data_IF_868651994945
#
_entry.id   IF_868651994945
#
_cell.length_a   1.000
_cell.length_b   1.000
_cell.length_c   1.000
_cell.angle_alpha   90.00
_cell.angle_beta   90.00
_cell.angle_gamma   90.00
#
_symmetry.space_group_name_H-M   'P 1'
#
loop_
_entity.id
_entity.type
_entity.pdbx_description
1 polymer ?
2 polymer ?
3 polymer ?
4 non-polymer ?
5 non-polymer ?
6 non-polymer ?
7 water ?
#
loop_
_entity_poly.entity_id
_entity_poly.type
_entity_poly.pdbx_seq_one_letter_code
_entity_poly.pdbx_strand_id
1 'polydeoxyribonucleotide' '(DG)(DG)(DG)(DG)(DT)(DG)(DT)(DG)(DG)(DT)(DA)(DG)' ?
2 'polydeoxyribonucleotide' '(DA)(DT)(DC)(DG)(DC)(DT)(DA)(DC)(DC)(DA)(DC)(DA)(DC)(DC)(DC)(DC)(DT)' ?
#
# COMPACT_ATOMS: atom_id res chain seq x y z
N UNK C 12 22.61 -15.52 6.89
CA UNK C 12 23.12 -14.16 7.01
C UNK C 12 23.76 -13.70 5.70
N UNK C 13 22.99 -12.95 4.91
CA UNK C 13 23.43 -12.39 3.64
C UNK C 13 23.66 -10.90 3.84
N UNK C 14 24.91 -10.45 3.67
CA UNK C 14 25.25 -9.04 3.83
C UNK C 14 25.04 -8.28 2.52
N UNK C 15 25.00 -6.94 2.61
CA UNK C 15 24.66 -6.12 1.46
C UNK C 15 25.72 -6.16 0.37
N UNK C 16 26.95 -6.55 0.68
CA UNK C 16 27.96 -6.74 -0.36
C UNK C 16 27.92 -8.15 -0.97
N UNK C 17 26.95 -8.95 -0.62
CA UNK C 17 26.80 -10.29 -1.14
C UNK C 17 25.90 -10.25 -2.37
N UNK C 18 26.28 -10.92 -3.47
CA UNK C 18 25.43 -10.88 -4.67
C UNK C 18 23.98 -11.26 -4.42
N UNK C 19 23.71 -12.13 -3.43
CA UNK C 19 22.38 -12.64 -3.09
C UNK C 19 21.59 -11.71 -2.18
N UNK C 20 22.14 -10.55 -1.81
CA UNK C 20 21.47 -9.71 -0.82
C UNK C 20 20.08 -9.29 -1.30
N UNK C 21 20.01 -8.75 -2.52
CA UNK C 21 18.74 -8.24 -3.01
C UNK C 21 17.68 -9.33 -3.03
N UNK C 22 18.06 -10.52 -3.49
CA UNK C 22 17.12 -11.64 -3.51
C UNK C 22 16.66 -11.97 -2.10
N UNK C 23 17.58 -12.01 -1.15
CA UNK C 23 17.22 -12.42 0.20
C UNK C 23 16.41 -11.33 0.91
N UNK C 24 16.78 -10.07 0.73
CA UNK C 24 16.00 -8.98 1.34
C UNK C 24 14.58 -8.96 0.81
N UNK C 25 14.43 -8.97 -0.52
CA UNK C 25 13.09 -8.96 -1.10
C UNK C 25 12.30 -10.19 -0.69
N UNK C 26 12.97 -11.34 -0.53
CA UNK C 26 12.27 -12.55 -0.11
C UNK C 26 11.65 -12.40 1.26
N UNK C 27 12.26 -11.60 2.14
CA UNK C 27 11.79 -11.43 3.51
C UNK C 27 10.94 -10.18 3.74
N UNK C 28 10.97 -9.22 2.81
CA UNK C 28 10.41 -7.90 3.05
C UNK C 28 8.92 -7.94 2.73
N UNK C 29 8.08 -7.75 3.74
CA UNK C 29 6.62 -7.70 3.52
C UNK C 29 6.26 -6.47 2.67
N UNK C 30 7.04 -5.40 2.78
CA UNK C 30 6.67 -4.18 2.03
C UNK C 30 7.01 -4.42 0.56
N UNK C 31 8.13 -5.07 0.27
CA UNK C 31 8.39 -5.47 -1.10
C UNK C 31 7.26 -6.35 -1.64
N UNK C 32 6.82 -7.35 -0.85
CA UNK C 32 5.78 -8.26 -1.32
C UNK C 32 4.48 -7.51 -1.61
N UNK C 33 4.07 -6.63 -0.68
CA UNK C 33 2.87 -5.83 -0.90
C UNK C 33 2.97 -5.03 -2.19
N UNK C 34 4.12 -4.39 -2.43
CA UNK C 34 4.31 -3.60 -3.65
C UNK C 34 4.36 -4.48 -4.90
N UNK C 35 5.09 -5.61 -4.85
CA UNK C 35 5.13 -6.51 -6.01
C UNK C 35 3.75 -7.10 -6.28
N UNK C 36 3.04 -7.50 -5.24
CA UNK C 36 1.71 -8.07 -5.41
C UNK C 36 0.78 -7.06 -6.08
N UNK C 37 0.84 -5.80 -5.64
CA UNK C 37 0.00 -4.77 -6.23
C UNK C 37 0.33 -4.57 -7.70
N UNK C 38 1.62 -4.51 -8.04
CA UNK C 38 2.05 -4.32 -9.42
C UNK C 38 1.56 -5.44 -10.32
N UNK C 39 1.67 -6.69 -9.86
CA UNK C 39 1.20 -7.82 -10.64
C UNK C 39 -0.31 -7.80 -10.82
N UNK C 40 -1.04 -7.40 -9.77
CA UNK C 40 -2.49 -7.32 -9.88
C UNK C 40 -2.90 -6.29 -10.92
N UNK C 41 -2.20 -5.14 -10.97
CA UNK C 41 -2.55 -4.12 -11.95
C UNK C 41 -2.24 -4.58 -13.36
N UNK C 42 -1.13 -5.29 -13.57
CA UNK C 42 -0.81 -5.75 -14.91
C UNK C 42 -1.76 -6.85 -15.32
N UNK C 43 -2.20 -7.69 -14.38
CA UNK C 43 -3.19 -8.72 -14.70
C UNK C 43 -4.53 -8.10 -15.07
N UNK C 44 -4.92 -7.02 -14.41
CA UNK C 44 -6.13 -6.33 -14.80
C UNK C 44 -6.05 -5.87 -16.25
N UNK C 45 -4.92 -5.23 -16.61
CA UNK C 45 -4.72 -4.74 -17.96
C UNK C 45 -4.81 -5.86 -18.99
N UNK C 46 -4.22 -7.02 -18.68
CA UNK C 46 -4.22 -8.13 -19.63
C UNK C 46 -5.58 -8.78 -19.74
N UNK C 47 -6.22 -9.07 -18.60
CA UNK C 47 -7.56 -9.68 -18.61
C UNK C 47 -8.55 -8.86 -19.42
N UNK C 48 -8.41 -7.54 -19.39
CA UNK C 48 -9.35 -6.63 -20.02
C UNK C 48 -8.82 -6.05 -21.33
N UNK C 49 -7.76 -6.63 -21.91
CA UNK C 49 -7.12 -6.01 -23.08
C UNK C 49 -8.10 -5.83 -24.23
N UNK C 50 -9.09 -6.72 -24.34
CA UNK C 50 -10.14 -6.55 -25.34
C UNK C 50 -11.49 -6.49 -24.65
N UNK C 51 -11.69 -5.48 -23.78
CA UNK C 51 -12.97 -5.26 -23.05
C UNK C 51 -13.05 -3.80 -22.58
N UNK C 52 -13.64 -2.87 -23.33
CA UNK C 52 -13.62 -1.46 -22.81
C UNK C 52 -14.42 -1.28 -21.50
N UNK C 53 -15.63 -1.82 -21.37
CA UNK C 53 -16.41 -1.80 -20.08
C UNK C 53 -16.45 -0.38 -19.52
N UNK C 54 -16.70 0.64 -20.34
CA UNK C 54 -16.61 2.06 -19.91
C UNK C 54 -17.63 2.53 -18.86
N UNK C 55 -17.18 3.39 -17.92
CA UNK C 55 -18.10 4.01 -16.92
C UNK C 55 -18.04 5.50 -17.25
N UNK C 56 -19.17 6.19 -17.18
CA UNK C 56 -19.24 7.59 -17.65
C UNK C 56 -19.86 8.40 -16.51
N UNK C 57 -19.69 9.73 -16.53
CA UNK C 57 -20.30 10.63 -15.51
C UNK C 57 -21.84 10.55 -15.46
N UNK C 58 -22.46 10.19 -16.58
CA UNK C 58 -23.94 10.06 -16.62
C UNK C 58 -24.39 8.73 -16.00
N UNK C 59 -23.50 7.74 -15.92
CA UNK C 59 -23.83 6.40 -15.36
C UNK C 59 -24.05 6.44 -13.83
N UNK C 60 -24.92 5.55 -13.31
CA UNK C 60 -25.19 5.49 -11.87
C UNK C 60 -24.64 4.16 -11.33
N UNK C 61 -23.89 4.19 -10.21
CA UNK C 61 -23.22 2.96 -9.71
C UNK C 61 -23.18 2.81 -8.19
N UNK C 62 -22.97 1.57 -7.72
CA UNK C 62 -22.74 1.32 -6.30
C UNK C 62 -21.36 0.67 -6.15
N UNK C 63 -20.65 1.03 -5.09
CA UNK C 63 -19.31 0.52 -4.82
C UNK C 63 -19.39 -0.49 -3.68
N UNK C 64 -18.74 -1.63 -3.85
CA UNK C 64 -18.49 -2.59 -2.78
C UNK C 64 -16.97 -2.62 -2.58
N UNK C 65 -16.52 -2.11 -1.41
CA UNK C 65 -15.12 -2.06 -1.05
C UNK C 65 -14.84 -3.20 -0.07
N UNK C 66 -14.06 -4.17 -0.49
CA UNK C 66 -13.94 -5.45 0.19
C UNK C 66 -12.51 -5.60 0.72
N UNK C 67 -12.38 -6.02 1.98
CA UNK C 67 -11.03 -6.10 2.58
C UNK C 67 -10.94 -7.19 3.65
N UNK C 68 -9.99 -8.12 3.50
CA UNK C 68 -9.72 -9.11 4.53
C UNK C 68 -9.52 -8.43 5.89
N UNK C 69 -10.04 -9.04 6.95
CA UNK C 69 -9.75 -8.51 8.32
C UNK C 69 -8.39 -9.04 8.77
N UNK C 70 -7.50 -8.20 9.32
CA UNK C 70 -6.11 -8.60 9.73
C UNK C 70 -5.64 -9.73 8.82
N UNK C 71 -5.35 -9.42 7.55
CA UNK C 71 -5.09 -10.48 6.57
C UNK C 71 -3.89 -11.36 6.94
N UNK C 72 -2.70 -10.75 7.12
CA UNK C 72 -1.50 -11.54 7.44
C UNK C 72 -1.69 -12.35 8.72
N UNK C 73 -2.22 -11.72 9.76
CA UNK C 73 -2.36 -12.42 11.04
C UNK C 73 -3.33 -13.58 10.91
N UNK C 74 -4.43 -13.38 10.19
CA UNK C 74 -5.42 -14.44 10.01
C UNK C 74 -4.82 -15.60 9.23
N UNK C 75 -4.11 -15.31 8.14
CA UNK C 75 -3.56 -16.39 7.34
C UNK C 75 -2.40 -17.05 8.06
N UNK C 76 -1.51 -16.25 8.66
CA UNK C 76 -0.37 -16.82 9.37
C UNK C 76 -0.81 -17.72 10.51
N UNK C 77 -1.94 -17.38 11.15
CA UNK C 77 -2.50 -18.26 12.17
C UNK C 77 -3.06 -19.52 11.54
N UNK C 78 -3.97 -19.38 10.56
CA UNK C 78 -4.64 -20.57 9.98
C UNK C 78 -3.61 -21.57 9.48
N UNK C 79 -2.51 -21.08 8.90
CA UNK C 79 -1.40 -21.96 8.40
C UNK C 79 -0.11 -22.17 9.26
N UNK C 80 -0.27 -21.76 10.53
CA UNK C 80 0.91 -21.81 11.43
C UNK C 80 1.44 -23.23 11.66
N UNK C 81 2.76 -23.32 11.78
CA UNK C 81 3.42 -24.62 12.02
C UNK C 81 3.12 -25.17 13.41
N UNK C 82 3.50 -26.41 13.63
CA UNK C 82 3.30 -27.09 14.93
C UNK C 82 4.11 -26.37 16.02
N UNK C 83 5.23 -25.74 15.69
CA UNK C 83 6.05 -25.01 16.66
C UNK C 83 5.19 -24.04 17.47
N UNK C 84 4.03 -23.64 16.92
CA UNK C 84 3.15 -22.59 17.51
C UNK C 84 1.70 -23.07 17.68
N UNK C 85 1.46 -24.31 18.10
CA UNK C 85 0.10 -24.90 18.15
C UNK C 85 -0.64 -24.25 19.31
N UNK C 86 0.12 -23.77 20.31
CA UNK C 86 -0.43 -23.23 21.57
C UNK C 86 -0.87 -21.75 21.50
N UNK C 87 -1.97 -21.47 20.78
CA UNK C 87 -2.61 -20.13 20.72
C UNK C 87 -4.00 -20.22 20.09
N UNK C 88 -4.93 -19.40 20.59
CA UNK C 88 -6.29 -19.11 20.12
C UNK C 88 -6.39 -17.74 19.49
N UNK C 89 -6.90 -17.73 18.26
CA UNK C 89 -7.04 -16.47 17.56
C UNK C 89 -8.01 -15.52 18.26
N UNK C 90 -9.06 -16.05 18.87
CA UNK C 90 -10.09 -15.19 19.43
C UNK C 90 -9.81 -14.77 20.86
N UNK C 91 -8.82 -15.38 21.52
CA UNK C 91 -8.52 -15.04 22.91
C UNK C 91 -7.07 -14.61 23.16
N UNK C 92 -6.18 -14.78 22.17
CA UNK C 92 -4.78 -14.42 22.35
C UNK C 92 -4.41 -13.23 21.49
N UNK C 93 -3.50 -12.36 21.97
CA UNK C 93 -2.96 -11.28 21.12
C UNK C 93 -1.91 -11.81 20.16
N UNK C 94 -2.29 -11.91 18.88
CA UNK C 94 -1.44 -12.50 17.84
C UNK C 94 -0.88 -11.40 16.95
N UNK C 95 0.43 -11.43 16.71
CA UNK C 95 1.08 -10.54 15.76
C UNK C 95 1.92 -11.37 14.79
N UNK C 96 2.17 -10.80 13.60
CA UNK C 96 3.06 -11.40 12.60
C UNK C 96 4.28 -10.50 12.46
N UNK C 97 5.47 -11.06 12.67
CA UNK C 97 6.70 -10.28 12.60
C UNK C 97 7.88 -11.25 12.47
N UNK C 98 9.03 -10.68 12.10
CA UNK C 98 10.28 -11.42 11.89
C UNK C 98 11.00 -11.70 13.20
N UNK C 99 11.06 -10.71 14.10
CA UNK C 99 12.02 -10.77 15.18
C UNK C 99 11.43 -10.63 16.57
N UNK C 100 12.27 -10.27 17.53
CA UNK C 100 11.89 -10.28 18.95
C UNK C 100 11.78 -8.90 19.57
N UNK C 101 12.52 -7.91 19.08
CA UNK C 101 12.51 -6.61 19.73
C UNK C 101 12.09 -5.51 18.76
N UNK C 102 13.03 -4.97 17.98
CA UNK C 102 12.73 -3.81 17.13
C UNK C 102 12.24 -4.23 15.74
N UNK C 103 11.25 -5.11 15.74
CA UNK C 103 10.76 -5.76 14.53
C UNK C 103 9.33 -5.30 14.32
N UNK C 104 9.00 -4.93 13.07
CA UNK C 104 7.68 -4.41 12.78
C UNK C 104 6.60 -5.47 12.94
N UNK C 105 5.49 -5.08 13.55
CA UNK C 105 4.28 -5.90 13.50
C UNK C 105 3.62 -5.67 12.14
N UNK C 106 3.65 -6.70 11.30
CA UNK C 106 3.05 -6.60 9.97
C UNK C 106 1.53 -6.57 10.04
N UNK C 107 0.95 -7.20 11.04
CA UNK C 107 -0.49 -7.41 11.15
C UNK C 107 -0.74 -7.88 12.57
N UNK C 108 -1.86 -7.48 13.14
CA UNK C 108 -2.22 -8.02 14.44
C UNK C 108 -3.71 -8.29 14.46
N UNK C 109 -4.12 -9.21 15.33
CA UNK C 109 -5.53 -9.57 15.36
C UNK C 109 -6.28 -8.59 16.26
N UNK C 110 -7.61 -8.65 16.18
CA UNK C 110 -8.41 -7.64 16.87
C UNK C 110 -8.31 -7.78 18.38
N UNK C 111 -7.95 -8.96 18.89
CA UNK C 111 -7.64 -9.07 20.31
C UNK C 111 -6.48 -8.16 20.68
N UNK C 112 -5.35 -8.32 19.98
CA UNK C 112 -4.19 -7.47 20.23
C UNK C 112 -4.54 -5.98 20.10
N UNK C 113 -5.37 -5.64 19.10
CA UNK C 113 -5.78 -4.25 18.90
C UNK C 113 -6.58 -3.73 20.09
N UNK C 114 -7.35 -4.62 20.74
CA UNK C 114 -8.11 -4.23 21.91
C UNK C 114 -7.21 -3.71 23.03
N UNK C 115 -5.95 -4.16 23.06
CA UNK C 115 -4.99 -3.61 23.99
C UNK C 115 -4.30 -2.37 23.45
N UNK C 116 -4.66 -1.92 22.25
CA UNK C 116 -4.04 -0.75 21.66
C UNK C 116 -2.88 -1.03 20.73
N UNK C 117 -2.70 -2.26 20.31
CA UNK C 117 -1.58 -2.64 19.46
C UNK C 117 -1.95 -2.38 18.01
N UNK C 118 -1.00 -1.85 17.24
CA UNK C 118 -1.23 -1.42 15.86
C UNK C 118 -0.19 -2.02 14.93
N UNK C 119 -0.62 -2.35 13.70
CA UNK C 119 0.33 -2.58 12.61
C UNK C 119 1.37 -1.47 12.57
N UNK C 120 2.61 -1.83 12.28
CA UNK C 120 3.71 -0.89 12.24
C UNK C 120 4.41 -0.69 13.56
N UNK C 121 3.77 -1.06 14.67
CA UNK C 121 4.43 -1.07 15.97
C UNK C 121 5.61 -2.02 15.96
N UNK C 122 6.59 -1.73 16.81
CA UNK C 122 7.62 -2.72 17.09
C UNK C 122 7.10 -3.71 18.13
N UNK C 123 7.63 -4.92 18.10
CA UNK C 123 7.21 -5.93 19.07
C UNK C 123 7.45 -5.43 20.48
N UNK C 124 8.66 -4.93 20.75
CA UNK C 124 8.99 -4.48 22.11
C UNK C 124 8.01 -3.41 22.62
N UNK C 125 7.47 -2.57 21.74
CA UNK C 125 6.48 -1.60 22.19
C UNK C 125 5.17 -2.27 22.51
N UNK C 126 4.77 -3.23 21.69
CA UNK C 126 3.48 -3.88 21.89
C UNK C 126 3.50 -4.82 23.09
N UNK C 127 4.69 -5.27 23.51
CA UNK C 127 4.78 -6.05 24.73
C UNK C 127 4.42 -5.21 25.95
N UNK C 128 4.87 -3.96 25.98
CA UNK C 128 4.62 -3.08 27.12
C UNK C 128 3.15 -2.77 27.30
N UNK C 129 2.33 -2.96 26.27
CA UNK C 129 0.91 -2.65 26.33
C UNK C 129 0.07 -3.80 26.82
N UNK C 130 0.69 -4.91 27.18
CA UNK C 130 -0.06 -6.06 27.64
C UNK C 130 0.02 -6.11 29.15
N UNK C 131 -1.12 -6.10 29.85
CA UNK C 131 -1.08 -6.26 31.31
C UNK C 131 -0.40 -7.58 31.67
N UNK C 132 0.51 -7.51 32.64
CA UNK C 132 1.26 -8.67 33.09
C UNK C 132 0.33 -9.87 33.27
N UNK C 133 0.65 -10.97 32.61
CA UNK C 133 -0.23 -12.12 32.63
C UNK C 133 -0.55 -12.68 31.26
N UNK C 134 -0.91 -11.80 30.31
CA UNK C 134 -1.23 -12.22 28.95
C UNK C 134 0.04 -12.19 28.11
N UNK C 135 0.23 -13.22 27.29
CA UNK C 135 1.44 -13.42 26.51
C UNK C 135 1.23 -12.97 25.08
N UNK C 136 2.21 -12.26 24.51
CA UNK C 136 2.16 -11.90 23.10
C UNK C 136 2.62 -13.07 22.24
N UNK C 137 1.79 -13.45 21.27
CA UNK C 137 2.12 -14.54 20.34
C UNK C 137 2.57 -13.97 19.00
N UNK C 138 3.82 -14.27 18.63
CA UNK C 138 4.38 -13.85 17.35
C UNK C 138 4.43 -15.03 16.39
N UNK C 139 3.78 -14.89 15.25
CA UNK C 139 3.77 -15.88 14.19
C UNK C 139 4.68 -15.43 13.05
N UNK C 140 5.34 -16.36 12.37
CA UNK C 140 6.16 -15.99 11.23
C UNK C 140 5.30 -15.71 10.01
N UNK C 141 5.88 -14.98 9.06
CA UNK C 141 5.16 -14.75 7.82
C UNK C 141 4.99 -16.06 7.07
N UNK C 142 3.90 -16.14 6.30
CA UNK C 142 3.61 -17.24 5.39
C UNK C 142 3.31 -16.63 4.01
N UNK C 143 4.36 -16.12 3.36
CA UNK C 143 4.18 -15.29 2.18
C UNK C 143 3.47 -16.03 1.06
N UNK C 144 3.85 -17.28 0.79
CA UNK C 144 3.20 -18.02 -0.30
C UNK C 144 1.70 -18.23 -0.02
N UNK C 145 1.34 -18.53 1.22
CA UNK C 145 -0.08 -18.72 1.54
C UNK C 145 -0.85 -17.42 1.49
N UNK C 146 -0.23 -16.29 1.86
CA UNK C 146 -0.91 -15.02 1.68
C UNK C 146 -1.33 -14.87 0.23
N UNK C 147 -0.45 -15.25 -0.70
CA UNK C 147 -0.77 -15.08 -2.11
C UNK C 147 -1.81 -16.10 -2.59
N UNK C 148 -1.79 -17.32 -2.06
CA UNK C 148 -2.81 -18.30 -2.44
C UNK C 148 -4.19 -17.92 -1.92
N UNK C 149 -4.29 -17.39 -0.69
CA UNK C 149 -5.59 -16.91 -0.22
C UNK C 149 -6.08 -15.76 -1.08
N UNK C 150 -5.17 -14.84 -1.42
CA UNK C 150 -5.51 -13.76 -2.33
C UNK C 150 -6.01 -14.28 -3.67
N UNK C 151 -5.36 -15.30 -4.22
CA UNK C 151 -5.85 -15.86 -5.48
C UNK C 151 -7.30 -16.32 -5.34
N UNK C 152 -7.61 -17.03 -4.26
CA UNK C 152 -8.98 -17.46 -4.03
C UNK C 152 -9.92 -16.26 -3.98
N UNK C 153 -9.51 -15.21 -3.26
CA UNK C 153 -10.31 -14.00 -3.10
C UNK C 153 -10.65 -13.38 -4.46
N UNK C 154 -9.64 -13.12 -5.29
CA UNK C 154 -9.96 -12.48 -6.57
C UNK C 154 -10.71 -13.44 -7.50
N UNK C 155 -10.48 -14.74 -7.36
CA UNK C 155 -11.23 -15.71 -8.14
C UNK C 155 -12.71 -15.69 -7.77
N UNK C 156 -13.00 -15.78 -6.46
CA UNK C 156 -14.37 -15.63 -5.99
C UNK C 156 -15.03 -14.39 -6.58
N UNK C 157 -14.39 -13.22 -6.46
CA UNK C 157 -14.99 -11.98 -6.94
C UNK C 157 -15.36 -12.07 -8.42
N UNK C 158 -14.47 -12.65 -9.23
CA UNK C 158 -14.73 -12.78 -10.66
C UNK C 158 -15.89 -13.73 -10.92
N UNK C 159 -15.91 -14.86 -10.21
CA UNK C 159 -16.90 -15.90 -10.48
C UNK C 159 -18.32 -15.41 -10.24
N UNK C 160 -18.51 -14.42 -9.36
CA UNK C 160 -19.85 -13.97 -9.04
C UNK C 160 -20.55 -13.35 -10.24
N UNK C 161 -19.81 -12.79 -11.19
CA UNK C 161 -20.38 -12.14 -12.38
C UNK C 161 -21.46 -11.14 -12.00
N UNK C 162 -21.16 -10.31 -11.00
CA UNK C 162 -22.09 -9.28 -10.56
C UNK C 162 -21.49 -7.88 -10.60
N UNK C 163 -20.21 -7.73 -10.94
CA UNK C 163 -19.54 -6.43 -10.94
C UNK C 163 -19.13 -6.07 -12.35
N UNK C 164 -19.49 -4.86 -12.79
CA UNK C 164 -18.98 -4.33 -14.04
C UNK C 164 -17.51 -3.98 -13.99
N UNK C 165 -16.89 -3.99 -12.81
CA UNK C 165 -15.51 -3.52 -12.69
C UNK C 165 -14.97 -3.99 -11.35
N UNK C 166 -13.84 -4.71 -11.37
CA UNK C 166 -13.22 -5.22 -10.14
C UNK C 166 -11.83 -4.58 -10.09
N UNK C 167 -11.67 -3.54 -9.27
CA UNK C 167 -10.40 -2.83 -9.22
C UNK C 167 -9.52 -3.37 -8.10
N UNK C 168 -8.31 -3.85 -8.39
CA UNK C 168 -7.43 -4.34 -7.32
C UNK C 168 -6.86 -3.17 -6.53
N UNK C 169 -6.92 -3.25 -5.22
CA UNK C 169 -6.26 -2.26 -4.37
C UNK C 169 -4.96 -2.81 -3.83
N UNK C 170 -4.99 -4.03 -3.31
CA UNK C 170 -3.81 -4.73 -2.82
C UNK C 170 -4.11 -6.22 -2.81
N UNK C 171 -3.16 -6.97 -2.27
CA UNK C 171 -3.28 -8.43 -2.13
C UNK C 171 -4.59 -8.84 -1.44
N UNK C 172 -5.13 -8.00 -0.57
CA UNK C 172 -6.25 -8.38 0.27
C UNK C 172 -7.37 -7.37 0.17
N UNK C 173 -7.47 -6.65 -0.94
CA UNK C 173 -8.40 -5.54 -0.96
C UNK C 173 -8.72 -5.17 -2.40
N UNK C 174 -10.01 -4.98 -2.67
CA UNK C 174 -10.43 -4.61 -4.02
C UNK C 174 -11.64 -3.70 -3.92
N UNK C 175 -11.81 -2.86 -4.93
CA UNK C 175 -13.01 -2.01 -5.06
C UNK C 175 -13.82 -2.54 -6.24
N UNK C 176 -15.05 -2.96 -5.96
CA UNK C 176 -15.90 -3.62 -6.95
C UNK C 176 -17.05 -2.69 -7.30
N UNK C 177 -17.21 -2.39 -8.58
CA UNK C 177 -18.21 -1.42 -9.04
C UNK C 177 -19.33 -2.16 -9.76
N UNK C 178 -20.56 -1.88 -9.34
CA UNK C 178 -21.76 -2.42 -9.99
C UNK C 178 -22.54 -1.25 -10.56
N UNK C 179 -22.82 -1.32 -11.84
CA UNK C 179 -23.63 -0.29 -12.49
C UNK C 179 -25.09 -0.57 -12.20
N UNK C 180 -25.80 0.50 -11.82
CA UNK C 180 -27.27 0.40 -11.60
C UNK C 180 -27.91 1.14 -12.78
N UNK C 181 -28.52 0.44 -13.75
CA UNK C 181 -29.15 1.08 -14.91
C UNK C 181 -30.34 1.94 -14.44
N UNK C 182 -30.58 3.07 -15.14
CA UNK C 182 -31.67 4.00 -14.77
C UNK C 182 -33.00 3.27 -14.67
N UNK C 183 -33.25 2.32 -15.58
CA UNK C 183 -34.51 1.52 -15.59
C UNK C 183 -34.57 0.58 -14.37
N UNK C 184 -33.44 0.00 -13.95
CA UNK C 184 -33.40 -0.98 -12.81
C UNK C 184 -33.65 -0.32 -11.44
N UNK C 185 -34.33 -1.03 -10.51
CA UNK C 185 -34.58 -0.49 -9.15
C UNK C 185 -33.75 -1.22 -8.09
N UNK C 186 -32.83 -0.51 -7.43
CA UNK C 186 -31.98 -1.09 -6.40
C UNK C 186 -32.65 -0.98 -5.03
N UNK C 187 -32.48 -2.02 -4.21
CA UNK C 187 -32.92 -2.02 -2.83
C UNK C 187 -31.77 -2.44 -1.93
N UNK C 188 -31.82 -2.02 -0.67
CA UNK C 188 -30.85 -2.50 0.31
C UNK C 188 -31.03 -3.98 0.63
N UNK C 189 -32.22 -4.54 0.37
CA UNK C 189 -32.38 -5.99 0.46
C UNK C 189 -31.40 -6.69 -0.47
N UNK C 190 -31.34 -6.26 -1.73
CA UNK C 190 -30.39 -6.82 -2.68
C UNK C 190 -28.94 -6.59 -2.23
N UNK C 191 -28.64 -5.40 -1.70
CA UNK C 191 -27.25 -5.09 -1.36
C UNK C 191 -26.78 -5.91 -0.18
N UNK C 192 -27.62 -6.07 0.83
CA UNK C 192 -27.24 -6.87 1.99
C UNK C 192 -26.98 -8.33 1.59
N UNK C 193 -27.75 -8.84 0.63
CA UNK C 193 -27.54 -10.23 0.20
C UNK C 193 -26.27 -10.38 -0.63
N UNK C 194 -26.02 -9.44 -1.54
CA UNK C 194 -24.74 -9.45 -2.25
C UNK C 194 -23.59 -9.39 -1.26
N UNK C 195 -23.71 -8.53 -0.25
CA UNK C 195 -22.71 -8.44 0.80
C UNK C 195 -22.53 -9.78 1.51
N UNK C 196 -23.65 -10.43 1.88
CA UNK C 196 -23.53 -11.66 2.65
C UNK C 196 -23.08 -12.84 1.77
N UNK C 197 -23.43 -12.82 0.48
CA UNK C 197 -22.90 -13.84 -0.41
C UNK C 197 -21.37 -13.73 -0.51
N UNK C 198 -20.89 -12.54 -0.89
CA UNK C 198 -19.45 -12.31 -1.01
C UNK C 198 -18.72 -12.77 0.24
N UNK C 199 -19.18 -12.33 1.41
CA UNK C 199 -18.50 -12.69 2.65
C UNK C 199 -18.46 -14.20 2.85
N UNK C 200 -19.52 -14.89 2.43
CA UNK C 200 -19.60 -16.33 2.68
C UNK C 200 -18.78 -17.11 1.67
N UNK C 201 -18.86 -16.74 0.40
CA UNK C 201 -18.05 -17.40 -0.63
C UNK C 201 -16.57 -17.28 -0.28
N UNK C 202 -16.14 -16.08 0.09
CA UNK C 202 -14.73 -15.85 0.40
C UNK C 202 -14.34 -16.63 1.65
N UNK C 203 -15.23 -16.68 2.63
CA UNK C 203 -14.94 -17.49 3.83
C UNK C 203 -14.68 -18.94 3.41
N UNK C 204 -15.50 -19.44 2.49
CA UNK C 204 -15.37 -20.84 2.02
C UNK C 204 -14.13 -20.96 1.13
N UNK C 205 -14.06 -20.14 0.09
CA UNK C 205 -12.95 -20.23 -0.85
C UNK C 205 -11.56 -20.09 -0.23
N UNK C 206 -11.46 -19.58 1.00
CA UNK C 206 -10.19 -19.33 1.66
C UNK C 206 -10.01 -20.13 2.94
N UNK C 207 -10.95 -21.01 3.27
CA UNK C 207 -10.76 -21.93 4.37
C UNK C 207 -10.66 -21.19 5.70
N UNK C 208 -11.48 -20.16 5.89
CA UNK C 208 -11.60 -19.57 7.21
C UNK C 208 -11.18 -18.12 7.35
N UNK C 209 -10.92 -17.44 6.24
CA UNK C 209 -10.60 -16.01 6.29
C UNK C 209 -11.87 -15.19 6.09
N UNK C 210 -12.01 -14.14 6.90
CA UNK C 210 -13.16 -13.24 6.81
C UNK C 210 -12.79 -11.93 6.12
N UNK C 211 -13.75 -11.36 5.38
CA UNK C 211 -13.64 -10.01 4.83
C UNK C 211 -14.75 -9.14 5.42
N UNK C 212 -14.49 -7.83 5.47
CA UNK C 212 -15.55 -6.85 5.67
C UNK C 212 -15.76 -6.06 4.39
N UNK C 213 -16.91 -5.41 4.31
CA UNK C 213 -17.37 -4.79 3.07
C UNK C 213 -18.03 -3.47 3.43
N UNK C 214 -17.62 -2.41 2.74
CA UNK C 214 -18.30 -1.13 2.79
C UNK C 214 -19.04 -0.95 1.47
N UNK C 215 -20.26 -0.46 1.56
CA UNK C 215 -21.12 -0.37 0.37
C UNK C 215 -21.71 1.03 0.35
N UNK C 216 -21.55 1.74 -0.76
CA UNK C 216 -22.09 3.09 -0.84
C UNK C 216 -22.13 3.52 -2.30
N UNK C 217 -22.45 4.79 -2.54
CA UNK C 217 -22.47 5.38 -3.87
C UNK C 217 -21.40 6.45 -4.07
N UNK C 218 -20.33 6.39 -3.28
CA UNK C 218 -19.08 7.10 -3.56
C UNK C 218 -17.92 6.23 -3.11
N UNK C 219 -16.76 6.45 -3.73
CA UNK C 219 -15.57 5.70 -3.31
C UNK C 219 -15.22 6.05 -1.87
N UNK C 220 -15.25 7.33 -1.53
CA UNK C 220 -14.85 7.75 -0.20
C UNK C 220 -15.78 7.15 0.86
N UNK C 221 -17.09 7.13 0.60
CA UNK C 221 -18.04 6.62 1.61
C UNK C 221 -17.95 5.10 1.77
N UNK C 222 -17.73 4.40 0.67
CA UNK C 222 -17.57 2.93 0.76
C UNK C 222 -16.37 2.64 1.65
N UNK C 223 -15.36 3.46 1.54
CA UNK C 223 -14.12 3.27 2.33
C UNK C 223 -14.42 3.47 3.81
N UNK C 224 -15.12 4.54 4.14
CA UNK C 224 -15.52 4.77 5.53
C UNK C 224 -16.52 3.72 5.99
N UNK C 225 -17.45 3.31 5.11
CA UNK C 225 -18.39 2.26 5.51
C UNK C 225 -17.65 0.97 5.85
N UNK C 226 -16.59 0.67 5.10
CA UNK C 226 -15.83 -0.55 5.35
C UNK C 226 -15.08 -0.46 6.66
N UNK C 227 -14.55 0.73 6.98
CA UNK C 227 -13.98 0.93 8.31
C UNK C 227 -15.03 0.68 9.37
N UNK C 228 -16.22 1.23 9.19
CA UNK C 228 -17.28 1.03 10.18
C UNK C 228 -17.66 -0.44 10.31
N UNK C 229 -17.56 -1.20 9.22
CA UNK C 229 -18.04 -2.57 9.23
C UNK C 229 -17.11 -3.55 9.95
N UNK C 230 -15.82 -3.18 10.16
CA UNK C 230 -14.82 -4.08 10.72
C UNK C 230 -15.03 -4.29 12.22
N UNK C 231 -14.75 -5.50 12.74
CA UNK C 231 -14.31 -6.63 11.93
C UNK C 231 -15.45 -7.58 11.53
N UNK C 232 -15.22 -8.31 10.44
CA UNK C 232 -16.07 -9.43 10.02
C UNK C 232 -17.54 -9.02 9.94
N UNK C 233 -17.78 -7.88 9.29
CA UNK C 233 -19.13 -7.40 9.06
C UNK C 233 -19.24 -6.64 7.75
N UNK C 234 -20.39 -6.02 7.49
CA UNK C 234 -20.56 -5.17 6.33
C UNK C 234 -21.45 -4.00 6.73
N UNK C 235 -21.26 -2.88 6.02
CA UNK C 235 -21.99 -1.66 6.29
C UNK C 235 -22.43 -1.05 4.97
N UNK C 236 -23.71 -0.67 4.91
CA UNK C 236 -24.30 0.00 3.76
C UNK C 236 -24.65 1.41 4.19
N UNK C 237 -23.96 2.42 3.66
CA UNK C 237 -24.24 3.81 4.01
C UNK C 237 -24.19 4.65 2.74
N UNK C 238 -25.33 5.10 2.26
CA UNK C 238 -25.31 5.94 1.08
C UNK C 238 -25.27 7.40 1.47
N UNK C 239 -24.98 8.24 0.48
CA UNK C 239 -25.05 9.68 0.67
C UNK C 239 -26.35 10.08 1.34
N UNK C 240 -27.46 9.50 0.90
CA UNK C 240 -28.77 9.76 1.50
C UNK C 240 -28.84 9.35 2.97
N UNK C 241 -27.96 8.46 3.43
CA UNK C 241 -27.97 7.97 4.80
C UNK C 241 -27.07 8.75 5.73
N UNK C 242 -26.39 9.79 5.24
CA UNK C 242 -25.41 10.47 6.06
C UNK C 242 -26.07 11.11 7.27
N UNK C 243 -25.37 11.08 8.40
CA UNK C 243 -25.87 11.67 9.63
C UNK C 243 -24.68 12.11 10.47
N UNK C 244 -24.97 12.99 11.42
CA UNK C 244 -23.98 13.39 12.41
C UNK C 244 -23.45 12.19 13.16
N UNK C 245 -24.32 11.20 13.40
CA UNK C 245 -23.93 9.96 14.05
C UNK C 245 -22.82 9.25 13.27
N UNK C 246 -22.98 9.19 11.94
CA UNK C 246 -21.97 8.58 11.08
C UNK C 246 -20.64 9.32 11.18
N UNK C 247 -20.65 10.63 10.92
CA UNK C 247 -19.41 11.41 10.92
C UNK C 247 -18.70 11.36 12.27
N UNK C 248 -19.46 11.30 13.35
CA UNK C 248 -18.87 11.32 14.70
C UNK C 248 -18.18 10.00 15.06
N UNK C 249 -18.22 9.03 14.16
CA UNK C 249 -17.61 7.74 14.42
C UNK C 249 -16.21 7.58 13.86
N UNK C 250 -15.68 8.57 13.15
CA UNK C 250 -14.41 8.40 12.44
C UNK C 250 -13.37 9.40 12.94
N UNK C 251 -12.13 8.94 13.05
CA UNK C 251 -10.99 9.81 13.30
C UNK C 251 -10.61 10.54 12.00
N UNK C 252 -9.80 11.59 12.15
CA UNK C 252 -9.46 12.43 10.99
C UNK C 252 -8.65 11.62 9.96
N UNK C 253 -7.72 10.79 10.42
CA UNK C 253 -6.92 9.99 9.50
C UNK C 253 -7.64 8.74 9.03
N UNK C 254 -8.95 8.62 9.25
CA UNK C 254 -9.73 7.66 8.49
C UNK C 254 -10.02 8.17 7.08
N UNK C 255 -9.89 9.47 6.86
CA UNK C 255 -10.10 10.03 5.53
C UNK C 255 -8.95 9.61 4.62
N UNK C 256 -9.25 9.18 3.39
CA UNK C 256 -8.16 8.88 2.44
C UNK C 256 -7.39 10.14 2.10
N UNK C 257 -6.07 10.02 2.08
CA UNK C 257 -5.21 11.17 1.89
C UNK C 257 -4.78 11.87 3.16
N UNK C 258 -5.40 11.55 4.30
CA UNK C 258 -5.01 12.13 5.59
C UNK C 258 -4.11 11.11 6.29
N UNK C 259 -2.81 11.28 6.08
CA UNK C 259 -1.80 10.55 6.82
C UNK C 259 -1.31 11.37 8.00
N UNK C 260 -0.17 10.97 8.57
CA UNK C 260 0.22 11.54 9.85
C UNK C 260 0.55 13.04 9.73
N UNK C 261 1.15 13.46 8.61
CA UNK C 261 1.49 14.88 8.48
C UNK C 261 0.24 15.72 8.26
N UNK C 262 -0.71 15.22 7.48
CA UNK C 262 -1.94 15.97 7.26
C UNK C 262 -2.76 16.06 8.55
N UNK C 263 -2.74 15.00 9.36
CA UNK C 263 -3.42 14.99 10.65
C UNK C 263 -2.87 16.09 11.56
N UNK C 264 -1.54 16.16 11.67
CA UNK C 264 -0.92 17.16 12.54
C UNK C 264 -1.31 18.57 12.11
N UNK C 265 -1.28 18.84 10.81
CA UNK C 265 -1.64 20.18 10.33
C UNK C 265 -3.11 20.48 10.59
N UNK C 266 -3.98 19.47 10.46
CA UNK C 266 -5.40 19.67 10.73
C UNK C 266 -5.66 19.94 12.20
N UNK C 267 -4.95 19.21 13.08
CA UNK C 267 -5.12 19.43 14.51
C UNK C 267 -4.57 20.79 14.91
N UNK C 268 -3.45 21.21 14.32
CA UNK C 268 -2.90 22.52 14.63
C UNK C 268 -3.80 23.63 14.10
N UNK C 269 -4.39 23.44 12.91
CA UNK C 269 -5.20 24.51 12.30
C UNK C 269 -6.57 24.62 12.95
N UNK C 270 -7.25 23.50 13.19
CA UNK C 270 -8.63 23.54 13.64
C UNK C 270 -8.81 23.09 15.09
N UNK C 271 -7.82 23.34 15.95
CA UNK C 271 -7.93 23.17 17.40
C UNK C 271 -8.24 21.71 17.79
N UNK C 272 -7.41 20.79 17.26
CA UNK C 272 -7.46 19.35 17.53
C UNK C 272 -8.87 18.77 17.48
N UNK C 273 -9.50 18.74 16.30
CA UNK C 273 -10.74 17.97 16.18
C UNK C 273 -10.45 16.52 16.46
N UNK C 274 -11.44 15.81 17.01
CA UNK C 274 -11.27 14.40 17.34
C UNK C 274 -12.21 13.50 16.56
N UNK C 275 -13.02 14.04 15.67
CA UNK C 275 -13.86 13.21 14.84
C UNK C 275 -14.09 13.98 13.55
N UNK C 276 -14.50 13.27 12.51
CA UNK C 276 -14.80 13.96 11.26
C UNK C 276 -16.01 14.89 11.44
N UNK C 277 -16.87 14.61 12.41
CA UNK C 277 -17.92 15.56 12.76
C UNK C 277 -17.31 16.86 13.30
N UNK C 278 -16.36 16.77 14.22
CA UNK C 278 -15.67 17.99 14.66
C UNK C 278 -15.08 18.76 13.50
N UNK C 279 -14.29 18.07 12.67
CA UNK C 279 -13.64 18.77 11.55
C UNK C 279 -14.68 19.42 10.65
N UNK C 280 -15.79 18.73 10.37
CA UNK C 280 -16.71 19.28 9.39
C UNK C 280 -17.55 20.41 9.98
N UNK C 281 -17.74 20.43 11.29
CA UNK C 281 -18.45 21.55 11.91
C UNK C 281 -17.56 22.76 12.10
N UNK C 282 -16.25 22.64 11.88
CA UNK C 282 -15.29 23.69 12.18
C UNK C 282 -14.60 24.30 10.97
N UNK C 283 -14.58 23.62 9.84
CA UNK C 283 -13.68 24.06 8.79
C UNK C 283 -14.38 25.05 7.87
N UNK C 284 -13.57 25.88 7.21
CA UNK C 284 -13.94 26.57 5.99
C UNK C 284 -12.99 26.10 4.90
N UNK C 285 -13.51 25.95 3.69
CA UNK C 285 -12.71 25.41 2.58
C UNK C 285 -11.36 26.11 2.46
N UNK C 286 -11.38 27.45 2.46
CA UNK C 286 -10.13 28.23 2.26
C UNK C 286 -9.15 27.99 3.41
N UNK C 287 -9.63 28.01 4.65
CA UNK C 287 -8.74 27.69 5.78
C UNK C 287 -8.21 26.27 5.64
N UNK C 288 -9.02 25.37 5.09
CA UNK C 288 -8.59 23.99 4.86
C UNK C 288 -7.50 23.92 3.80
N UNK C 289 -7.69 24.61 2.67
CA UNK C 289 -6.63 24.64 1.65
C UNK C 289 -5.38 25.35 2.15
N UNK C 290 -5.54 26.40 2.96
CA UNK C 290 -4.38 27.00 3.58
C UNK C 290 -3.60 25.99 4.41
N UNK C 291 -4.30 25.14 5.17
CA UNK C 291 -3.61 24.28 6.12
C UNK C 291 -2.91 23.09 5.47
N UNK C 292 -3.55 22.45 4.49
CA UNK C 292 -3.08 21.17 3.98
C UNK C 292 -2.74 21.17 2.51
N UNK C 293 -2.99 22.27 1.80
CA UNK C 293 -2.79 22.34 0.37
C UNK C 293 -4.12 22.46 -0.38
N UNK C 294 -4.02 22.94 -1.62
CA UNK C 294 -5.22 23.30 -2.37
C UNK C 294 -5.97 22.05 -2.85
N UNK C 295 -5.28 21.13 -3.52
CA UNK C 295 -5.96 19.94 -4.01
C UNK C 295 -6.38 19.02 -2.87
N UNK C 296 -5.48 18.77 -1.92
CA UNK C 296 -5.87 17.96 -0.77
C UNK C 296 -6.96 18.65 0.03
N UNK C 297 -6.89 19.99 0.13
CA UNK C 297 -7.96 20.71 0.80
C UNK C 297 -9.31 20.48 0.14
N UNK C 298 -9.37 20.63 -1.19
CA UNK C 298 -10.61 20.39 -1.90
C UNK C 298 -11.05 18.94 -1.77
N UNK C 299 -10.10 18.00 -1.78
CA UNK C 299 -10.45 16.58 -1.65
C UNK C 299 -11.11 16.31 -0.30
N UNK C 300 -10.51 16.82 0.78
CA UNK C 300 -11.08 16.61 2.12
C UNK C 300 -12.45 17.28 2.23
N UNK C 301 -12.57 18.49 1.70
CA UNK C 301 -13.86 19.18 1.67
C UNK C 301 -14.94 18.33 1.01
N UNK C 302 -14.68 17.85 -0.21
CA UNK C 302 -15.65 16.98 -0.88
C UNK C 302 -15.86 15.68 -0.12
N UNK C 303 -14.79 15.14 0.48
CA UNK C 303 -14.94 13.92 1.28
C UNK C 303 -15.89 14.14 2.46
N UNK C 304 -15.81 15.30 3.08
CA UNK C 304 -16.69 15.58 4.21
C UNK C 304 -18.15 15.75 3.79
N UNK C 305 -18.44 15.76 2.48
CA UNK C 305 -19.81 15.66 2.00
C UNK C 305 -20.16 14.25 1.53
N UNK C 306 -19.24 13.30 1.66
CA UNK C 306 -19.44 11.97 1.12
C UNK C 306 -19.11 11.83 -0.35
N UNK C 307 -18.43 12.82 -0.93
CA UNK C 307 -18.26 12.91 -2.37
C UNK C 307 -16.80 12.69 -2.77
N UNK C 308 -16.62 12.04 -3.91
CA UNK C 308 -15.31 11.86 -4.52
C UNK C 308 -14.85 13.14 -5.21
N UNK C 309 -13.53 13.28 -5.34
CA UNK C 309 -12.91 14.37 -6.08
C UNK C 309 -12.59 13.92 -7.51
N UNK C 310 -12.16 14.88 -8.32
CA UNK C 310 -11.90 14.60 -9.74
C UNK C 310 -10.84 13.52 -9.90
N UNK C 311 -9.78 13.59 -9.10
CA UNK C 311 -8.68 12.64 -9.23
C UNK C 311 -9.12 11.21 -8.89
N UNK C 312 -9.90 11.04 -7.82
CA UNK C 312 -10.30 9.69 -7.44
C UNK C 312 -11.22 9.07 -8.48
N UNK C 313 -12.04 9.89 -9.13
CA UNK C 313 -13.03 9.35 -10.06
C UNK C 313 -12.40 8.79 -11.31
N UNK C 314 -11.17 9.21 -11.63
CA UNK C 314 -10.54 8.80 -12.89
C UNK C 314 -10.43 7.29 -12.99
N UNK C 315 -10.19 6.61 -11.86
CA UNK C 315 -10.08 5.16 -11.90
C UNK C 315 -11.39 4.52 -12.34
N UNK C 316 -12.53 5.21 -12.18
CA UNK C 316 -13.77 4.63 -12.67
C UNK C 316 -13.92 4.88 -14.16
N UNK C 317 -13.52 6.06 -14.61
CA UNK C 317 -13.80 6.45 -15.98
C UNK C 317 -12.83 5.78 -16.96
N UNK C 318 -11.56 5.70 -16.60
CA UNK C 318 -10.53 5.10 -17.46
C UNK C 318 -9.56 4.30 -16.63
N UNK C 319 -10.03 3.18 -16.06
CA UNK C 319 -9.15 2.42 -15.16
C UNK C 319 -7.88 1.92 -15.83
N UNK C 320 -7.91 1.69 -17.15
CA UNK C 320 -6.71 1.18 -17.81
C UNK C 320 -5.60 2.22 -17.83
N UNK C 321 -5.95 3.49 -18.07
CA UNK C 321 -4.95 4.56 -18.00
C UNK C 321 -4.42 4.71 -16.57
N UNK C 322 -5.31 4.62 -15.59
CA UNK C 322 -4.92 4.81 -14.20
C UNK C 322 -3.96 3.69 -13.76
N UNK C 323 -4.30 2.43 -14.08
CA UNK C 323 -3.52 1.28 -13.61
C UNK C 323 -2.25 1.05 -14.43
N UNK C 324 -2.04 1.81 -15.51
CA UNK C 324 -0.83 1.70 -16.30
C UNK C 324 0.38 2.16 -15.49
N UNK C 325 1.45 1.37 -15.48
CA UNK C 325 2.66 1.74 -14.75
C UNK C 325 3.42 2.86 -15.46
N UNK C 326 3.82 3.90 -14.71
CA UNK C 326 4.52 5.07 -15.31
C UNK C 326 5.97 5.21 -14.79
N UNK C 327 6.33 4.51 -13.74
CA UNK C 327 7.73 4.52 -13.30
C UNK C 327 8.05 3.17 -12.68
N UNK C 328 9.33 2.97 -12.41
CA UNK C 328 9.76 1.66 -11.91
C UNK C 328 10.98 1.90 -11.03
N UNK C 329 11.01 1.27 -9.84
CA UNK C 329 12.10 1.58 -8.93
C UNK C 329 12.28 0.45 -7.92
N UNK C 330 13.43 0.50 -7.23
CA UNK C 330 13.65 -0.28 -6.03
C UNK C 330 14.13 0.65 -4.93
N UNK C 331 13.79 0.32 -3.70
CA UNK C 331 14.28 1.05 -2.54
C UNK C 331 14.86 0.05 -1.56
N UNK C 332 16.10 0.27 -1.12
CA UNK C 332 16.69 -0.59 -0.10
C UNK C 332 17.20 0.31 0.99
N UNK C 333 16.52 0.32 2.13
CA UNK C 333 16.87 1.20 3.25
C UNK C 333 17.04 0.40 4.53
N UNK C 334 17.44 -0.86 4.39
CA UNK C 334 17.67 -1.73 5.53
C UNK C 334 18.84 -2.62 5.20
N UNK C 335 19.79 -2.75 6.12
CA UNK C 335 20.95 -3.57 5.84
C UNK C 335 22.04 -2.93 5.03
N UNK C 336 21.96 -1.62 4.79
CA UNK C 336 22.95 -0.91 3.96
C UNK C 336 24.13 -0.56 4.87
N UNK C 337 25.21 -1.35 4.75
CA UNK C 337 26.46 -1.12 5.48
C UNK C 337 27.61 -1.41 4.51
N UNK C 338 28.15 -0.36 3.89
CA UNK C 338 29.23 -0.51 2.92
C UNK C 338 30.48 0.18 3.45
N UNK C 339 31.65 -0.36 3.06
CA UNK C 339 32.93 0.17 3.52
C UNK C 339 33.59 1.10 2.51
N UNK C 340 33.38 0.89 1.21
CA UNK C 340 34.14 1.63 0.22
C UNK C 340 33.29 1.81 -1.02
N UNK C 341 33.76 2.71 -1.90
CA UNK C 341 33.03 3.05 -3.11
C UNK C 341 32.94 1.89 -4.09
N UNK C 342 33.90 0.95 -4.04
CA UNK C 342 33.84 -0.21 -4.94
C UNK C 342 32.58 -1.03 -4.69
N UNK C 343 32.29 -1.29 -3.41
CA UNK C 343 31.15 -2.12 -3.06
C UNK C 343 29.83 -1.39 -3.27
N UNK C 344 29.80 -0.07 -3.08
CA UNK C 344 28.61 0.70 -3.45
C UNK C 344 28.33 0.56 -4.94
N UNK C 345 29.36 0.73 -5.76
CA UNK C 345 29.18 0.64 -7.22
C UNK C 345 28.65 -0.72 -7.64
N UNK C 346 29.21 -1.79 -7.07
CA UNK C 346 28.72 -3.12 -7.38
C UNK C 346 27.24 -3.26 -7.02
N UNK C 347 26.84 -2.67 -5.89
CA UNK C 347 25.45 -2.78 -5.46
C UNK C 347 24.52 -1.99 -6.38
N UNK C 348 24.93 -0.79 -6.79
CA UNK C 348 24.18 -0.04 -7.79
C UNK C 348 24.05 -0.86 -9.06
N UNK C 349 25.14 -1.54 -9.46
CA UNK C 349 25.11 -2.34 -10.68
C UNK C 349 24.12 -3.50 -10.55
N UNK C 350 24.15 -4.23 -9.42
CA UNK C 350 23.15 -5.29 -9.18
C UNK C 350 21.73 -4.75 -9.21
N UNK C 351 21.52 -3.59 -8.58
CA UNK C 351 20.20 -2.98 -8.60
C UNK C 351 19.75 -2.64 -10.01
N UNK C 352 20.67 -2.12 -10.82
CA UNK C 352 20.35 -1.74 -12.19
C UNK C 352 19.96 -2.97 -13.02
N UNK C 353 20.70 -4.06 -12.83
CA UNK C 353 20.39 -5.28 -13.56
C UNK C 353 19.02 -5.82 -13.17
N UNK C 354 18.71 -5.77 -11.87
CA UNK C 354 17.39 -6.18 -11.40
C UNK C 354 16.31 -5.34 -12.02
N UNK C 355 16.50 -4.02 -12.03
CA UNK C 355 15.51 -3.11 -12.59
C UNK C 355 15.36 -3.29 -14.09
N UNK C 356 16.45 -3.61 -14.79
CA UNK C 356 16.36 -3.80 -16.23
C UNK C 356 15.68 -5.12 -16.55
N UNK C 357 15.88 -6.16 -15.73
CA UNK C 357 15.11 -7.39 -15.92
C UNK C 357 13.61 -7.13 -15.84
N UNK C 358 13.18 -6.35 -14.85
CA UNK C 358 11.78 -5.94 -14.72
C UNK C 358 11.35 -5.08 -15.90
N UNK C 359 12.17 -4.09 -16.26
CA UNK C 359 11.83 -3.22 -17.39
C UNK C 359 11.68 -4.04 -18.67
N UNK C 360 12.50 -5.07 -18.86
CA UNK C 360 12.39 -5.87 -20.07
C UNK C 360 11.14 -6.74 -20.03
N UNK C 361 10.78 -7.25 -18.85
CA UNK C 361 9.57 -8.04 -18.71
C UNK C 361 8.33 -7.26 -19.14
N UNK C 362 8.34 -5.94 -19.01
CA UNK C 362 7.19 -5.14 -19.40
C UNK C 362 7.42 -4.45 -20.74
N UNK C 363 8.47 -4.87 -21.46
CA UNK C 363 8.74 -4.37 -22.84
C UNK C 363 8.75 -2.84 -22.88
N UNK C 364 9.66 -2.23 -22.12
CA UNK C 364 9.75 -0.77 -22.08
C UNK C 364 11.20 -0.32 -22.02
N UNK C 365 11.40 0.94 -22.36
CA UNK C 365 12.65 1.63 -22.15
C UNK C 365 12.41 2.78 -21.18
N UNK C 366 13.48 3.38 -20.70
CA UNK C 366 13.36 4.54 -19.84
C UNK C 366 14.20 5.68 -20.39
N UNK C 367 13.70 6.91 -20.19
CA UNK C 367 14.39 8.12 -20.62
C UNK C 367 14.81 9.05 -19.47
N UNK C 368 14.51 8.71 -18.22
CA UNK C 368 14.94 9.55 -17.10
C UNK C 368 15.12 8.66 -15.88
N UNK C 369 16.24 8.83 -15.18
CA UNK C 369 16.51 8.01 -14.02
C UNK C 369 16.80 8.92 -12.83
N UNK C 370 16.65 8.35 -11.64
CA UNK C 370 16.94 9.05 -10.40
C UNK C 370 17.68 8.11 -9.45
N UNK C 371 18.71 8.62 -8.81
CA UNK C 371 19.30 8.00 -7.62
C UNK C 371 18.96 8.84 -6.39
N UNK C 372 18.54 8.17 -5.34
CA UNK C 372 18.13 8.78 -4.09
C UNK C 372 18.84 8.02 -2.98
N UNK C 373 19.34 8.73 -1.96
CA UNK C 373 20.02 8.00 -0.89
C UNK C 373 19.62 8.55 0.48
N UNK C 374 19.91 7.72 1.49
CA UNK C 374 19.72 8.01 2.93
C UNK C 374 21.11 8.01 3.57
N UNK C 375 21.52 9.13 4.16
CA UNK C 375 22.84 9.29 4.72
C UNK C 375 22.69 9.54 6.21
N UNK C 376 23.54 8.89 7.00
CA UNK C 376 23.42 8.97 8.45
C UNK C 376 23.48 10.42 8.89
N UNK C 377 22.55 10.81 9.77
CA UNK C 377 22.60 12.15 10.32
C UNK C 377 23.90 12.33 11.09
N UNK C 378 24.42 13.57 11.11
CA UNK C 378 25.78 13.71 11.63
C UNK C 378 25.83 13.39 13.12
N UNK C 379 24.74 13.65 13.84
CA UNK C 379 24.65 13.36 15.27
C UNK C 379 23.90 12.05 15.56
N UNK C 380 23.70 11.17 14.52
CA UNK C 380 23.01 9.92 14.81
C UNK C 380 24.01 8.78 15.01
N UNK C 381 23.65 7.77 15.78
CA UNK C 381 24.58 6.67 16.03
C UNK C 381 24.85 5.83 14.79
N UNK C 382 26.11 5.42 14.64
CA UNK C 382 26.55 4.59 13.48
C UNK C 382 25.70 3.31 13.42
N UNK C 383 25.43 2.69 14.57
CA UNK C 383 24.48 1.55 14.54
C UNK C 383 23.21 2.04 15.21
N UNK C 384 22.07 2.07 14.50
CA UNK C 384 20.84 2.65 15.04
C UNK C 384 20.12 1.73 16.01
N UNK C 385 19.05 2.18 16.70
CA UNK C 385 18.30 1.26 17.57
C UNK C 385 17.84 -0.01 16.88
N UNK C 386 17.37 0.07 15.64
CA UNK C 386 16.92 -1.13 14.93
C UNK C 386 18.10 -1.83 14.28
N UNK C 387 18.22 -3.13 14.54
CA UNK C 387 19.24 -3.93 13.88
C UNK C 387 19.21 -3.71 12.38
N UNK C 388 20.34 -3.28 11.82
CA UNK C 388 20.53 -3.05 10.38
C UNK C 388 19.63 -1.95 9.81
N UNK C 389 19.02 -1.13 10.68
CA UNK C 389 18.16 -0.07 10.21
C UNK C 389 18.94 1.09 9.60
N UNK C 390 18.21 1.95 8.91
CA UNK C 390 18.82 3.17 8.39
C UNK C 390 19.01 4.22 9.48
N UNK C 391 18.20 4.17 10.54
CA UNK C 391 18.25 5.17 11.61
C UNK C 391 17.79 6.52 11.10
N UNK C 392 18.07 7.55 11.90
CA UNK C 392 17.75 8.92 11.48
C UNK C 392 18.71 9.36 10.38
N UNK C 393 18.17 9.79 9.24
CA UNK C 393 18.97 10.08 8.05
C UNK C 393 18.53 11.37 7.38
N UNK C 394 19.43 11.91 6.54
CA UNK C 394 19.11 12.97 5.60
C UNK C 394 19.01 12.37 4.21
N UNK C 395 17.97 12.74 3.48
CA UNK C 395 17.76 12.26 2.12
C UNK C 395 18.43 13.20 1.11
N UNK C 396 18.96 12.62 0.04
CA UNK C 396 19.50 13.37 -1.08
C UNK C 396 19.09 12.66 -2.35
N UNK C 397 18.82 13.44 -3.39
CA UNK C 397 18.28 12.90 -4.63
C UNK C 397 18.79 13.74 -5.79
N UNK C 398 19.06 13.03 -6.90
CA UNK C 398 19.49 13.69 -8.16
C UNK C 398 18.97 12.86 -9.34
N UNK C 399 18.43 13.52 -10.37
CA UNK C 399 17.95 12.82 -11.55
C UNK C 399 18.74 13.24 -12.78
N UNK C 400 18.55 12.49 -13.86
CA UNK C 400 19.31 12.69 -15.09
C UNK C 400 18.50 12.23 -16.30
N UNK C 401 18.26 13.16 -17.23
CA UNK C 401 17.58 12.83 -18.48
C UNK C 401 18.55 12.09 -19.39
N UNK C 402 18.09 11.00 -20.00
CA UNK C 402 18.95 10.26 -20.97
C UNK C 402 18.78 10.89 -22.36
N UNK C 403 19.64 10.52 -23.31
CA UNK C 403 19.54 11.04 -24.70
C UNK C 403 18.26 10.53 -25.35
N UNK C 404 18.28 9.27 -25.81
CA UNK C 404 17.06 8.64 -26.29
C UNK C 404 16.67 7.61 -25.25
N UNK C 405 15.40 7.19 -25.21
CA UNK C 405 15.01 6.11 -24.30
C UNK C 405 15.91 4.89 -24.48
N UNK C 406 16.20 4.21 -23.38
CA UNK C 406 17.08 3.06 -23.48
C UNK C 406 16.75 2.01 -22.43
N UNK C 407 17.23 0.79 -22.68
CA UNK C 407 17.27 -0.27 -21.69
C UNK C 407 18.69 -0.81 -21.52
N UNK C 408 19.69 -0.06 -21.96
CA UNK C 408 21.05 -0.57 -21.98
C UNK C 408 21.72 -0.38 -20.63
N UNK C 409 22.26 -1.48 -20.10
CA UNK C 409 22.88 -1.48 -18.77
C UNK C 409 24.06 -0.53 -18.69
N UNK C 410 24.90 -0.51 -19.74
CA UNK C 410 26.08 0.35 -19.72
C UNK C 410 25.73 1.81 -19.57
N UNK C 411 24.73 2.28 -20.30
CA UNK C 411 24.30 3.68 -20.17
C UNK C 411 23.76 3.95 -18.77
N UNK C 412 22.83 3.10 -18.32
CA UNK C 412 22.06 3.40 -17.12
C UNK C 412 22.91 3.23 -15.87
N UNK C 413 23.62 2.11 -15.77
CA UNK C 413 24.40 1.87 -14.57
C UNK C 413 25.54 2.88 -14.45
N UNK C 414 26.11 3.30 -15.58
CA UNK C 414 27.17 4.29 -15.52
C UNK C 414 26.63 5.63 -15.01
N UNK C 415 25.47 6.04 -15.54
CA UNK C 415 24.86 7.29 -15.08
C UNK C 415 24.43 7.18 -13.62
N UNK C 416 23.94 6.01 -13.19
CA UNK C 416 23.55 5.86 -11.79
C UNK C 416 24.76 6.01 -10.88
N UNK C 417 25.89 5.41 -11.27
CA UNK C 417 27.09 5.51 -10.44
C UNK C 417 27.63 6.94 -10.46
N UNK C 418 27.46 7.64 -11.59
CA UNK C 418 27.80 9.05 -11.67
C UNK C 418 26.91 9.87 -10.74
N UNK C 419 25.60 9.61 -10.77
CA UNK C 419 24.70 10.31 -9.87
C UNK C 419 25.10 10.13 -8.42
N UNK C 420 25.52 8.91 -8.05
CA UNK C 420 25.94 8.69 -6.67
C UNK C 420 27.11 9.58 -6.34
N UNK C 421 28.05 9.72 -7.27
CA UNK C 421 29.24 10.52 -6.96
C UNK C 421 28.88 11.99 -6.74
N UNK C 422 27.92 12.52 -7.51
CA UNK C 422 27.55 13.92 -7.36
C UNK C 422 26.89 14.23 -6.03
N UNK C 423 26.34 13.23 -5.34
CA UNK C 423 25.66 13.48 -4.08
C UNK C 423 26.60 13.51 -2.87
N UNK C 424 27.85 13.10 -3.04
CA UNK C 424 28.88 13.24 -2.01
C UNK C 424 28.61 12.52 -0.73
N UNK C 425 28.15 11.27 -0.80
CA UNK C 425 27.86 10.52 0.42
C UNK C 425 28.99 9.52 0.62
N UNK C 426 29.82 9.66 1.64
CA UNK C 426 30.85 8.65 1.89
C UNK C 426 30.21 7.29 2.07
N UNK C 427 30.82 6.22 1.53
CA UNK C 427 30.19 4.90 1.59
C UNK C 427 29.84 4.43 2.99
N UNK C 428 30.69 4.71 3.97
CA UNK C 428 30.39 4.26 5.33
C UNK C 428 29.25 5.05 5.98
N UNK C 429 28.86 6.20 5.42
CA UNK C 429 27.73 6.96 5.91
C UNK C 429 26.42 6.58 5.21
N UNK C 430 26.50 5.75 4.16
CA UNK C 430 25.33 5.33 3.39
C UNK C 430 24.44 4.42 4.21
N UNK C 431 23.15 4.76 4.27
CA UNK C 431 22.20 3.94 5.00
C UNK C 431 21.00 3.52 4.16
N UNK C 432 20.88 4.00 2.93
CA UNK C 432 19.76 3.62 2.09
C UNK C 432 19.97 4.09 0.66
N UNK C 433 19.46 3.33 -0.31
CA UNK C 433 19.60 3.66 -1.72
C UNK C 433 18.29 3.36 -2.43
N UNK C 434 17.85 4.28 -3.29
CA UNK C 434 16.76 4.01 -4.24
C UNK C 434 17.28 4.25 -5.64
N UNK C 435 16.87 3.38 -6.56
CA UNK C 435 17.20 3.46 -7.98
C UNK C 435 15.89 3.55 -8.73
N UNK C 436 15.70 4.61 -9.52
CA UNK C 436 14.40 4.88 -10.12
C UNK C 436 14.53 5.12 -11.62
N UNK C 437 13.59 4.56 -12.38
CA UNK C 437 13.38 4.87 -13.79
C UNK C 437 12.09 5.69 -13.81
N UNK C 438 12.22 7.02 -13.91
CA UNK C 438 11.07 7.90 -13.70
C UNK C 438 10.14 8.00 -14.92
N UNK C 439 10.66 7.87 -16.14
CA UNK C 439 9.82 7.91 -17.32
C UNK C 439 10.05 6.66 -18.14
N UNK C 440 8.96 6.01 -18.54
CA UNK C 440 9.05 4.80 -19.35
C UNK C 440 8.43 5.06 -20.72
N UNK C 441 8.95 4.38 -21.73
CA UNK C 441 8.50 4.51 -23.12
C UNK C 441 8.16 3.13 -23.66
N UNK C 442 7.06 3.06 -24.41
CA UNK C 442 6.62 1.79 -25.00
C UNK C 442 7.58 1.32 -26.09
N UNK C 443 7.88 0.02 -26.08
CA UNK C 443 8.56 -0.62 -27.21
C UNK C 443 7.50 -1.30 -28.07
N UNK C 444 7.34 -0.86 -29.31
CA UNK C 444 6.44 -1.47 -30.25
C UNK C 444 7.16 -2.30 -31.30
N UNK C 445 6.42 -2.82 -32.29
CA UNK C 445 7.06 -3.65 -33.32
C UNK C 445 8.09 -2.90 -34.15
N UNK C 446 7.91 -1.59 -34.29
CA UNK C 446 8.78 -0.73 -35.10
C UNK C 446 9.82 -0.13 -34.17
N UNK C 447 11.03 -0.66 -34.21
CA UNK C 447 12.15 -0.11 -33.45
C UNK C 447 13.25 0.38 -34.39
N UNK C 448 12.84 0.80 -35.59
CA UNK C 448 13.82 1.33 -36.57
C UNK C 448 14.15 2.78 -36.23
N UNK C 449 15.42 3.06 -35.91
CA UNK C 449 15.89 4.41 -35.49
C UNK C 449 14.81 5.13 -34.67
X LIG D 1 -6.07 8.03 5.60
X LIG E 1 -7.45 -4.59 8.80
X LIG E 1 -7.45 -3.23 9.47
X LIG E 1 -8.44 -5.53 9.40
X LIG E 1 -7.56 -4.49 7.32
X LIG E 1 -4.80 -5.63 8.14
X LIG E 1 -3.71 -6.14 9.02
X LIG E 1 -5.33 -6.50 7.04
X LIG E 1 -6.01 -5.21 9.09
X LIG E 1 -4.41 -3.54 6.07
X LIG E 1 -4.18 -2.07 6.24
X LIG E 1 -5.61 -3.97 5.30
X LIG E 1 -4.39 -4.21 7.53
X LIG E 1 -3.11 -4.20 5.43
X LIG E 1 -3.20 -5.40 4.63
X LIG E 1 -2.01 -6.27 4.94
X LIG E 1 -0.82 -5.48 4.78
X LIG E 1 -1.98 -6.74 6.39
X LIG E 1 -2.65 -7.98 6.58
X LIG E 1 -0.50 -6.88 6.67
X LIG E 1 0.19 -6.06 5.60
X LIG E 1 1.03 -5.03 6.16
X LIG E 1 2.37 -5.12 6.34
X LIG E 1 2.90 -4.05 6.87
X LIG E 1 1.82 -3.20 7.09
X LIG E 1 1.71 -1.92 7.65
X LIG E 1 2.76 -1.25 8.11
X LIG E 1 0.48 -1.37 7.72
X LIG E 1 -0.56 -2.07 7.26
X LIG E 1 -0.59 -3.28 6.71
X LIG E 1 0.65 -3.81 6.66
X LIG F 1 6.50 1.26 8.69
X LIG F 1 6.20 -0.07 9.07
X LIG F 1 7.60 1.32 7.65
X LIG F 1 8.21 2.62 7.67
X LIG F 1 8.65 0.26 7.80
X LIG F 1 9.26 0.30 9.08
X LIG G 1 -6.97 -5.99 5.33
X LIG H 1 -5.71 -4.15 2.85
#
# INVERSE_FOLDING_TARGET
PVNLNNLEAKRIVACDDPDFLTSYFAHSRLHHLSAWKANLKDKFLNENIHKYTKITDKDTYIIFHIDFDCFFATVAYLCRSSSFSACDFKRDPIVVCHGTKNSDIASCNYVARSYGIKNGMWVSQAEKMLPNGIKLISLPYTFEQFQLKSEAFYSTLKRLNIFNLILPISIDEAVCVRIIPDNIHNTNTLNARLCEEIRQEIFQGTNGCTVSIGCSDSLVLARLALKMAKPNGYNITFKSNLSEEFWSSFKLDDLPGVGHSTLSRLESTFDSPHSLNDLRKRYTLDALKASVGSKLGMKIHLALQGQDDEESLKILYDPKEVLQRKSLSIDINWGIRFKNITQVDLFIERGCQYLLEKLNEINKTTSQITLKLMRRCKDAPIEPPKYMGMGRCDSFSRSSRLGIPTNEFGIIATEMKSLYRTLGCPPMELRGLALQFNKLVDVGPDNNQLK
CA CA
DTP PG O1G O2G O3G PB O1B O2B O3B PA O1A O2A O3A O5' C5' C4' O4' C3' O3' C2' C1' N9 C8 N7 C5 C6 N6 N1 C2 N3 C4
GOL C1 O1 C2 O2 C3 O3
CA CA
CA CA
#
